data_IF_329392057147
#
_entry.id   IF_329392057147
#
_cell.length_a   1.000
_cell.length_b   1.000
_cell.length_c   1.000
_cell.angle_alpha   90.00
_cell.angle_beta   90.00
_cell.angle_gamma   90.00
#
_symmetry.space_group_name_H-M   'P 1'
#
loop_
_entity.id
_entity.type
_entity.pdbx_description
1 polymer ?
#
# COMPACT_ATOMS: atom_id res chain seq x y z
N UNK A 1 -9.86 -0.87 -17.45
CA UNK A 1 -11.23 -1.14 -18.03
C UNK A 1 -12.58 -0.01 -18.12
N UNK A 2 -12.55 0.95 -17.33
CA UNK A 2 -13.35 2.59 -16.96
C UNK A 2 -12.74 3.10 -18.61
N UNK A 3 -11.69 3.28 -19.18
CA UNK A 3 -11.20 3.91 -21.00
C UNK A 3 -12.45 3.21 -21.70
N UNK A 4 -12.11 1.34 -21.72
CA UNK A 4 -12.77 1.07 -22.51
C UNK A 4 -14.63 1.02 -22.52
N UNK A 5 -15.09 0.75 -21.09
CA UNK A 5 -16.23 1.07 -21.08
C UNK A 5 -17.08 2.36 -21.52
N UNK A 6 -16.25 3.65 -21.63
CA UNK A 6 -16.30 5.06 -21.74
C UNK A 6 -16.63 5.22 -23.05
N UNK A 7 -16.25 4.36 -24.02
CA UNK A 7 -16.32 4.27 -25.39
C UNK A 7 -17.27 3.28 -25.70
N UNK A 8 -18.13 2.98 -24.96
CA UNK A 8 -19.53 2.16 -25.57
C UNK A 8 -20.52 2.69 -25.40
N UNK A 9 -21.31 2.75 -26.67
CA UNK A 9 -23.00 3.99 -26.43
C UNK A 9 -24.33 3.76 -25.63
N UNK A 10 -23.49 2.75 -24.86
CA UNK A 10 -25.35 2.37 -24.31
C UNK A 10 -25.06 1.94 -22.68
N UNK A 11 -23.53 1.87 -22.30
CA UNK A 11 -22.27 1.48 -21.10
C UNK A 11 -21.84 2.85 -20.16
N UNK A 12 -21.60 3.89 -21.51
CA UNK A 12 -21.00 4.86 -20.97
C UNK A 12 -21.69 5.99 -19.87
N UNK A 13 -23.03 5.76 -19.38
CA UNK A 13 -23.45 6.19 -18.27
C UNK A 13 -23.70 5.85 -16.90
N UNK A 14 -22.79 4.61 -16.86
CA UNK A 14 -23.43 3.20 -15.92
C UNK A 14 -21.89 2.73 -15.68
N UNK A 15 -20.93 3.47 -15.99
CA UNK A 15 -19.50 2.42 -16.18
C UNK A 15 -18.71 2.42 -14.38
N UNK A 16 -19.12 2.93 -13.45
CA UNK A 16 -18.80 2.53 -12.29
C UNK A 16 -19.86 1.17 -11.93
N UNK A 17 -21.17 1.60 -11.86
CA UNK A 17 -21.94 0.60 -11.35
C UNK A 17 -21.80 -0.94 -12.34
N UNK A 18 -21.18 -0.67 -13.78
CA UNK A 18 -21.19 -2.20 -14.27
C UNK A 18 -19.80 -2.62 -13.62
N UNK A 19 -18.55 -2.18 -13.81
CA UNK A 19 -17.51 -3.02 -12.97
C UNK A 19 -17.97 -3.53 -11.66
N UNK A 20 -18.77 -2.54 -10.48
CA UNK A 20 -19.03 -2.93 -9.29
C UNK A 20 -19.75 -4.14 -9.27
N UNK A 21 -21.06 -4.47 -10.42
CA UNK A 21 -22.09 -5.21 -10.50
C UNK A 21 -21.39 -6.81 -10.55
N UNK A 22 -20.28 -6.79 -12.09
CA UNK A 22 -19.25 -7.46 -12.62
C UNK A 22 -18.65 -8.25 -11.44
N UNK A 23 -17.94 -7.34 -10.45
CA UNK A 23 -17.20 -7.92 -9.56
C UNK A 23 -17.82 -8.18 -8.18
N UNK A 24 -18.75 -7.71 -7.80
CA UNK A 24 -19.67 -8.52 -6.64
C UNK A 24 -20.13 -9.51 -7.17
N UNK A 25 -21.05 -9.93 -8.07
CA UNK A 25 -21.33 -10.68 -9.17
C UNK A 25 -20.61 -12.11 -8.80
N UNK A 26 -19.17 -12.38 -9.12
CA UNK A 26 -18.27 -13.18 -9.10
C UNK A 26 -17.76 -13.23 -7.51
N UNK A 27 -17.58 -12.50 -6.56
CA UNK A 27 -17.67 -12.73 -5.62
C UNK A 27 -18.91 -13.44 -4.60
N UNK A 28 -19.85 -12.70 -5.01
CA UNK A 28 -20.83 -13.51 -4.22
C UNK A 28 -21.27 -15.14 -4.95
N UNK A 29 -21.17 -15.43 -6.16
CA UNK A 29 -20.99 -16.44 -6.84
C UNK A 29 -19.43 -17.46 -6.43
N UNK A 30 -18.60 -16.94 -5.34
CA UNK A 30 -17.43 -17.72 -4.71
C UNK A 30 -17.63 -17.73 -3.46
N UNK A 31 -18.79 -17.06 -2.77
CA UNK A 31 -18.82 -17.04 -1.27
C UNK A 31 -18.83 -18.47 -0.86
N UNK A 32 -19.55 -19.08 -1.37
CA UNK A 32 -20.40 -20.77 -0.72
C UNK A 32 -18.89 -21.58 -0.46
N UNK A 33 -18.15 -21.72 -1.72
CA UNK A 33 -16.58 -22.32 -1.66
C UNK A 33 -15.94 -21.43 -0.07
N UNK A 34 -16.25 -20.10 -0.30
CA UNK A 34 -15.38 -19.92 0.82
C UNK A 34 -15.21 -19.85 2.15
N UNK A 35 -16.65 -19.40 2.05
CA UNK A 35 -17.30 -19.91 3.53
C UNK A 35 -16.57 -21.19 4.17
N UNK A 36 -16.40 -22.09 4.30
CA UNK A 36 -16.09 -23.03 4.46
C UNK A 36 -14.47 -23.26 5.09
N UNK A 37 -13.71 -21.88 4.54
CA UNK A 37 -12.51 -21.86 4.72
C UNK A 37 -11.69 -20.89 6.26
N UNK A 38 -13.06 -20.22 6.98
CA UNK A 38 -13.17 -19.36 7.88
C UNK A 38 -12.96 -19.76 9.39
N UNK A 39 -12.95 -19.28 10.15
CA UNK A 39 -13.21 -19.49 11.46
C UNK A 39 -13.94 -18.59 11.88
N UNK A 40 -15.00 -18.51 13.25
CA UNK A 40 -15.43 -17.67 13.80
C UNK A 40 -14.87 -16.47 14.22
N UNK A 41 -13.11 -16.69 14.29
CA UNK A 41 -12.94 -15.18 14.70
C UNK A 41 -12.36 -14.22 13.47
N UNK A 42 -12.43 -15.12 11.89
CA UNK A 42 -12.48 -14.47 11.26
C UNK A 42 -13.90 -13.60 10.61
N UNK A 43 -14.69 -14.14 11.19
CA UNK A 43 -16.19 -13.16 11.31
C UNK A 43 -16.47 -12.35 12.47
N UNK A 44 -15.78 -12.85 13.43
CA UNK A 44 -16.37 -11.97 14.70
C UNK A 44 -15.12 -10.49 14.49
N UNK A 45 -13.60 -10.29 13.86
CA UNK A 45 -13.14 -9.55 13.42
C UNK A 45 -14.09 -8.76 12.57
N UNK A 46 -14.51 -8.96 11.08
CA UNK A 46 -15.11 -8.64 10.21
C UNK A 46 -16.26 -7.62 10.70
N UNK A 47 -17.23 -8.69 11.12
CA UNK A 47 -18.40 -8.05 12.26
C UNK A 47 -18.06 -6.59 13.12
N UNK A 48 -16.76 -7.10 13.91
CA UNK A 48 -16.36 -5.85 14.51
C UNK A 48 -15.96 -4.74 14.13
N UNK A 49 -15.38 -5.25 13.01
CA UNK A 49 -14.71 -3.63 12.22
C UNK A 49 -16.61 -2.98 11.80
N UNK A 50 -17.48 -3.41 11.56
CA UNK A 50 -18.44 -2.89 11.10
C UNK A 50 -19.40 -2.43 11.87
N UNK A 51 -19.32 -3.08 13.12
CA UNK A 51 -20.00 -2.58 14.51
C UNK A 51 -19.48 -1.54 14.87
N UNK A 52 -18.28 -1.45 14.68
CA UNK A 52 -17.30 -0.13 15.60
C UNK A 52 -17.57 0.94 14.24
N UNK A 53 -17.90 0.87 12.77
CA UNK A 53 -18.18 1.54 11.90
C UNK A 53 -19.40 1.86 11.86
N UNK A 54 -20.47 1.54 12.42
CA UNK A 54 -21.76 1.69 12.72
C UNK A 54 -22.12 3.04 13.94
N UNK A 55 -21.51 1.92 15.30
CA UNK A 55 -20.64 2.66 16.50
C UNK A 55 -20.98 4.34 16.08
N UNK A 56 -19.47 4.65 15.04
CA UNK A 56 -19.25 5.82 14.74
C UNK A 56 -20.39 6.51 14.39
N UNK A 57 -21.22 6.45 13.64
CA UNK A 57 -22.83 7.58 13.16
C UNK A 57 -23.01 7.70 14.69
N UNK A 58 -23.35 7.02 15.72
CA UNK A 58 -23.85 7.37 16.52
C UNK A 58 -23.14 8.04 17.83
N UNK A 59 -21.98 7.77 17.93
CA UNK A 59 -20.96 8.41 19.19
C UNK A 59 -20.35 9.72 18.07
N UNK A 60 -20.29 9.93 16.71
CA UNK A 60 -19.19 10.80 16.17
C UNK A 60 -20.71 11.81 14.95
N UNK A 61 -21.54 12.06 15.65
CA UNK A 61 -22.38 12.47 14.26
C UNK A 61 -21.80 13.49 13.34
N UNK A 62 -20.66 14.55 13.68
CA UNK A 62 -20.26 14.93 13.17
C UNK A 62 -19.25 14.88 11.88
N UNK A 63 -19.46 13.33 12.08
CA UNK A 63 -18.58 12.69 11.10
C UNK A 63 -19.18 11.81 9.99
N UNK A 64 -20.68 12.60 9.74
CA UNK A 64 -21.87 11.97 9.09
C UNK A 64 -21.42 11.42 7.64
N UNK A 65 -20.81 13.09 6.90
CA UNK A 65 -21.06 13.21 6.03
C UNK A 65 -19.62 12.11 5.16
N UNK A 66 -18.46 12.57 6.07
CA UNK A 66 -17.42 11.29 5.30
C UNK A 66 -17.68 9.58 5.11
N UNK A 67 -18.30 9.22 6.22
CA UNK A 67 -18.91 8.31 6.79
C UNK A 67 -19.73 7.75 5.61
N UNK A 68 -21.03 8.72 5.13
CA UNK A 68 -21.53 8.13 4.20
C UNK A 68 -20.31 7.99 2.68
N UNK A 69 -20.19 8.73 2.48
CA UNK A 69 -18.99 8.95 1.41
C UNK A 69 -18.35 7.71 1.16
N UNK A 70 -17.77 7.26 2.70
CA UNK A 70 -16.73 6.01 2.30
C UNK A 70 -17.25 4.80 2.55
N UNK A 71 -18.19 5.03 2.55
CA UNK A 71 -18.97 3.59 3.47
C UNK A 71 -18.76 2.45 2.85
N UNK A 72 -19.14 2.54 1.37
CA UNK A 72 -18.93 1.63 0.58
C UNK A 72 -17.38 0.93 -0.10
N UNK A 73 -16.37 1.87 0.08
CA UNK A 73 -15.44 1.57 0.12
C UNK A 73 -14.72 1.16 1.21
N UNK A 74 -14.91 1.46 2.57
CA UNK A 74 -14.55 0.65 3.75
C UNK A 74 -15.29 -1.14 3.35
N UNK A 75 -16.56 -1.00 3.71
CA UNK A 75 -17.26 -1.68 4.02
C UNK A 75 -17.52 -3.22 2.79
N UNK A 76 -17.40 -2.70 1.65
CA UNK A 76 -17.35 -3.89 0.77
C UNK A 76 -16.41 -4.29 0.11
N UNK A 77 -15.36 -3.06 0.18
CA UNK A 77 -14.17 -3.26 -0.66
C UNK A 77 -12.67 -3.61 0.79
N UNK A 78 -12.69 -2.81 1.65
CA UNK A 78 -11.13 -2.20 2.13
C UNK A 78 -11.60 -3.82 3.67
N UNK A 79 -12.31 -3.75 3.87
CA UNK A 79 -12.35 -4.55 5.11
C UNK A 79 -12.70 -6.47 4.45
N UNK A 80 -12.97 -6.83 3.28
CA UNK A 80 -13.37 -7.72 2.71
C UNK A 80 -12.09 -8.17 2.46
N UNK A 81 -11.24 -7.20 1.95
CA UNK A 81 -9.46 -7.57 1.35
C UNK A 81 -8.68 -8.69 2.55
N UNK A 82 -9.63 -8.76 3.73
CA UNK A 82 -9.26 -9.40 5.05
C UNK A 82 -9.41 -11.03 4.48
N UNK A 83 -10.48 -11.37 4.20
CA UNK A 83 -10.88 -12.78 3.66
C UNK A 83 -10.05 -13.08 2.65
N UNK A 84 -9.64 -12.28 1.59
CA UNK A 84 -8.83 -12.43 0.45
C UNK A 84 -7.39 -12.62 1.05
N UNK A 85 -7.37 -11.94 1.91
CA UNK A 85 -5.57 -12.61 2.37
C UNK A 85 -5.26 -13.77 3.46
N UNK A 86 -6.64 -14.07 3.98
CA UNK A 86 -6.74 -15.45 4.28
C UNK A 86 -6.82 -16.41 3.28
N UNK A 87 -7.40 -16.63 2.08
CA UNK A 87 -7.26 -17.33 1.18
C UNK A 87 -6.20 -17.21 0.25
N UNK A 88 -5.59 -16.54 0.36
CA UNK A 88 -4.57 -16.37 -1.65
C UNK A 88 -3.59 -17.42 -0.90
N UNK A 89 -2.85 -17.77 -1.87
CA UNK A 89 -1.86 -18.78 -2.18
C UNK A 89 -0.85 -17.87 -3.03
N UNK A 90 0.17 -17.20 -2.60
CA UNK A 90 1.28 -16.46 -3.64
C UNK A 90 1.69 -18.11 -4.30
N UNK A 91 2.20 -19.24 -3.94
CA UNK A 91 2.58 -19.93 -5.15
C UNK A 91 1.82 -20.02 -6.09
N UNK A 92 1.03 -20.71 -5.55
CA UNK A 92 -0.25 -20.94 -7.20
C UNK A 92 -0.56 -19.45 -7.91
N UNK A 93 -0.96 -18.77 -7.03
CA UNK A 93 -0.99 -17.41 -7.84
C UNK A 93 0.05 -16.57 -8.60
N UNK A 94 1.24 -16.83 -8.37
CA UNK A 94 2.44 -15.91 -8.40
C UNK A 94 2.11 -15.58 -10.30
N UNK A 95 2.23 -16.61 -11.43
CA UNK A 95 2.43 -16.75 -12.43
C UNK A 95 1.19 -15.16 -12.91
N UNK A 96 -0.21 -15.52 -12.57
CA UNK A 96 -1.11 -14.80 -12.26
C UNK A 96 -1.22 -13.38 -12.01
N UNK A 97 -0.40 -12.95 -10.61
CA UNK A 97 0.20 -11.92 -10.47
C UNK A 97 1.08 -11.01 -11.35
N UNK A 98 1.91 -11.70 -11.96
CA UNK A 98 3.13 -11.11 -13.19
C UNK A 98 2.44 -11.11 -14.28
N UNK A 99 1.81 -11.73 -14.76
CA UNK A 99 0.72 -11.29 -15.94
C UNK A 99 -0.13 -10.21 -15.65
N UNK A 100 -0.74 -10.03 -14.93
CA UNK A 100 -1.92 -8.74 -14.39
C UNK A 100 -0.88 -7.84 -14.39
N UNK A 101 0.01 -7.97 -13.31
CA UNK A 101 1.05 -6.59 -12.96
C UNK A 101 2.01 -6.13 -14.44
N UNK A 102 1.78 -7.22 -15.41
CA UNK A 102 2.59 -6.21 -16.33
C UNK A 102 1.92 -5.97 -16.98
N UNK A 103 0.47 -6.61 -17.24
CA UNK A 103 -0.95 -5.69 -18.39
C UNK A 103 -1.34 -4.62 -18.13
N UNK A 104 -1.23 -4.20 -16.17
CA UNK A 104 -1.63 -2.94 -15.85
C UNK A 104 -0.19 -1.53 -16.53
N UNK A 105 1.15 -2.04 -16.21
CA UNK A 105 1.97 -1.48 -16.31
C UNK A 105 2.27 -0.62 -17.64
N UNK A 106 1.66 -1.64 -18.48
CA UNK A 106 1.51 -1.42 -19.86
C UNK A 106 -0.05 -0.36 -20.85
N UNK A 107 -0.84 -0.49 -19.72
CA UNK A 107 -2.26 0.00 -19.91
C UNK A 107 -1.96 1.15 -19.61
N UNK A 108 -1.20 1.66 -17.87
CA UNK A 108 -0.78 2.64 -17.50
C UNK A 108 0.14 3.83 -18.33
N UNK A 109 1.09 3.17 -18.65
CA UNK A 109 2.11 3.53 -19.70
C UNK A 109 1.40 4.09 -21.21
N UNK A 110 0.20 3.15 -21.71
CA UNK A 110 -0.64 4.10 -23.10
C UNK A 110 -1.23 4.88 -22.24
N UNK A 111 -2.38 5.12 -21.52
CA UNK A 111 -3.09 6.06 -20.74
C UNK A 111 -2.52 7.54 -20.62
N UNK A 112 -1.18 7.03 -19.96
CA UNK A 112 0.00 8.43 -19.61
C UNK A 112 0.18 8.65 -21.04
N UNK A 113 0.97 8.02 -22.09
CA UNK A 113 1.32 8.92 -23.20
C UNK A 113 0.42 9.27 -23.60
N UNK A 114 -1.15 8.93 -23.70
CA UNK A 114 -1.92 9.08 -24.39
C UNK A 114 -2.84 10.44 -24.29
N UNK A 115 -3.58 9.91 -22.87
CA UNK A 115 -4.05 11.34 -22.59
C UNK A 115 -3.48 12.30 -21.18
N UNK A 116 -2.54 11.75 -20.69
CA UNK A 116 -1.67 12.94 -19.59
C UNK A 116 -0.78 13.82 -20.35
N UNK A 117 -0.50 13.26 -21.69
CA UNK A 117 0.50 14.17 -22.24
C UNK A 117 -0.41 15.40 -23.22
N UNK A 118 -1.51 14.62 -23.32
CA UNK A 118 -2.02 15.77 -24.50
C UNK A 118 -2.93 16.71 -23.53
N UNK A 119 -3.45 16.21 -22.24
CA UNK A 119 -3.49 17.33 -21.53
C UNK A 119 -2.79 18.63 -20.80
N UNK A 120 -2.01 17.78 -21.44
CA UNK A 120 -0.74 19.02 -20.19
C UNK A 120 -0.52 20.08 -20.84
N UNK A 121 -1.39 21.02 -22.26
CA UNK A 121 -2.08 21.75 -23.36
C UNK A 121 -2.60 22.51 -22.37
N UNK A 122 -3.59 22.41 -21.36
CA UNK A 122 -4.50 23.28 -20.80
C UNK A 122 -3.46 23.68 -19.17
N UNK A 123 -3.23 25.11 -19.31
CA UNK A 123 -2.85 25.57 -17.84
C UNK A 123 -3.34 25.46 -16.87
N UNK A 124 -5.22 25.11 -16.83
CA UNK A 124 -5.55 25.07 -15.61
C UNK A 124 -6.19 23.73 -15.37
N UNK A 125 -5.77 22.67 -15.94
CA UNK A 125 -5.75 20.97 -15.52
C UNK A 125 -4.56 20.39 -14.22
N UNK A 126 -3.48 21.64 -13.92
CA UNK A 126 -2.08 21.16 -13.31
C UNK A 126 -2.88 20.57 -11.96
N UNK A 127 -3.33 21.14 -11.04
CA UNK A 127 -3.39 21.17 -10.34
C UNK A 127 -4.05 19.55 -9.68
N UNK A 128 -5.52 19.30 -10.33
CA UNK A 128 -6.44 18.36 -10.88
C UNK A 128 -5.63 16.88 -11.12
N UNK A 129 -4.79 17.13 -11.88
CA UNK A 129 -3.84 16.26 -12.85
C UNK A 129 -2.88 15.56 -11.81
N UNK A 130 -2.26 16.72 -11.04
CA UNK A 130 -1.49 16.63 -9.58
C UNK A 130 -1.96 15.15 -8.56
N UNK A 131 -3.11 15.67 -8.31
CA UNK A 131 -3.78 14.64 -7.30
C UNK A 131 -4.34 13.24 -7.98
N UNK A 132 -4.80 13.13 -8.93
CA UNK A 132 -4.90 12.05 -9.49
C UNK A 132 -3.54 11.37 -9.91
N UNK A 133 -2.34 12.03 -10.80
CA UNK A 133 -1.62 11.35 -10.91
C UNK A 133 -0.92 10.77 -9.56
N UNK A 134 -1.31 10.90 -8.00
CA UNK A 134 -0.68 10.59 -7.16
C UNK A 134 -1.05 9.08 -6.69
N UNK A 135 -2.65 9.50 -6.80
CA UNK A 135 -3.18 8.13 -6.68
C UNK A 135 -3.24 7.03 -7.37
N UNK A 136 -3.14 7.18 -8.80
CA UNK A 136 -2.54 6.08 -9.77
C UNK A 136 -1.64 5.82 -9.43
N UNK A 137 -0.25 6.41 -8.85
CA UNK A 137 1.11 5.72 -8.45
C UNK A 137 1.00 4.60 -7.40
N UNK A 138 0.27 5.42 -6.57
CA UNK A 138 -0.04 3.92 -5.60
C UNK A 138 -1.08 3.18 -5.97
N UNK A 139 -1.40 3.19 -7.23
CA UNK A 139 -1.90 1.60 -7.50
C UNK A 139 -1.38 0.82 -8.59
N UNK A 140 -0.42 1.75 -8.76
CA UNK A 140 0.66 1.40 -9.80
C UNK A 140 1.73 0.45 -9.04
N UNK A 141 2.06 0.88 -8.08
CA UNK A 141 3.17 0.15 -7.04
C UNK A 141 2.71 -0.97 -6.77
N UNK A 142 2.18 -1.70 -6.31
CA UNK A 142 2.49 -3.10 -6.51
C UNK A 142 2.19 -3.92 -7.35
N UNK A 143 2.21 -3.39 -8.70
CA UNK A 143 2.16 -3.79 -9.58
C UNK A 143 3.42 -3.77 -9.83
N UNK A 144 4.38 -3.07 -9.90
CA UNK A 144 5.52 -2.77 -9.76
C UNK A 144 6.48 -3.53 -9.04
N UNK A 145 5.82 -3.49 -7.30
CA UNK A 145 6.61 -4.37 -6.76
C UNK A 145 6.69 -6.02 -7.24
N UNK A 146 5.26 -5.98 -7.69
CA UNK A 146 5.60 -8.01 -8.04
C UNK A 146 6.21 -8.15 -9.22
N UNK A 147 6.57 -7.25 -10.65
CA UNK A 147 7.38 -7.67 -11.35
C UNK A 147 8.71 -7.34 -10.65
N UNK A 148 9.04 -5.98 -10.11
CA UNK A 148 10.66 -6.47 -8.87
C UNK A 148 10.88 -7.64 -8.69
N UNK A 149 9.68 -7.90 -8.00
CA UNK A 149 10.35 -9.64 -7.14
C UNK A 149 10.31 -10.78 -8.54
N UNK A 150 9.72 -10.88 -9.05
CA UNK A 150 9.44 -11.43 -10.28
C UNK A 150 10.93 -11.61 -11.01
N UNK A 151 11.32 -10.23 -11.41
CA UNK A 151 12.90 -10.41 -11.95
C UNK A 151 13.80 -10.56 -10.93
N UNK A 152 13.70 -10.11 -9.48
CA UNK A 152 14.82 -10.30 -8.75
C UNK A 152 15.13 -12.57 -8.09
N UNK A 153 13.88 -13.17 -8.35
CA UNK A 153 13.88 -14.33 -7.90
C UNK A 153 13.86 -15.10 -8.98
N UNK A 154 13.99 -15.36 -9.93
CA UNK A 154 14.46 -15.59 -11.51
C UNK A 154 14.45 -14.42 -12.18
N UNK A 155 16.34 -13.97 -12.83
CA UNK A 155 16.65 -12.94 -13.65
C UNK A 155 15.58 -13.17 -14.67
N UNK A 156 14.60 -12.66 -15.45
CA UNK A 156 14.13 -12.70 -16.83
C UNK A 156 13.50 -11.28 -17.79
N UNK A 157 14.48 -11.00 -18.36
CA UNK A 157 14.80 -9.41 -19.38
C UNK A 157 13.38 -9.19 -19.57
N UNK A 158 12.35 -9.36 -19.59
CA UNK A 158 11.08 -8.94 -19.78
C UNK A 158 10.75 -8.51 -18.83
N UNK A 159 10.38 -9.40 -17.57
CA UNK A 159 10.14 -8.81 -16.09
C UNK A 159 10.75 -7.55 -15.50
N UNK A 160 12.46 -7.31 -15.79
CA UNK A 160 13.43 -6.60 -15.63
C UNK A 160 12.63 -5.27 -16.47
N UNK A 161 12.48 -5.27 -18.03
CA UNK A 161 11.80 -3.74 -18.79
C UNK A 161 10.80 -3.20 -18.35
N UNK A 162 9.64 -4.42 -17.68
CA UNK A 162 8.84 -3.74 -17.23
C UNK A 162 8.85 -3.15 -15.86
N UNK A 163 9.90 -3.90 -15.05
CA UNK A 163 9.83 -3.41 -13.88
C UNK A 163 10.55 -1.76 -14.09
N UNK A 164 11.66 -1.72 -14.86
CA UNK A 164 12.09 -0.07 -15.10
C UNK A 164 10.99 0.57 -15.36
N UNK A 165 10.11 0.20 -16.63
CA UNK A 165 9.05 1.36 -16.93
C UNK A 165 8.35 1.32 -15.94
N UNK A 166 8.05 0.47 -15.34
CA UNK A 166 6.85 0.80 -13.99
C UNK A 166 7.34 1.84 -13.40
N UNK A 167 8.99 1.61 -12.53
CA UNK A 167 9.78 3.01 -11.84
C UNK A 167 9.32 3.96 -12.95
N UNK A 168 9.99 3.98 -13.88
CA UNK A 168 9.78 5.18 -14.71
C UNK A 168 8.63 6.31 -14.71
N UNK A 169 7.91 5.40 -14.86
CA UNK A 169 6.15 5.33 -14.48
C UNK A 169 5.73 6.32 -13.34
N UNK A 170 5.97 5.69 -12.43
CA UNK A 170 6.29 6.08 -10.99
C UNK A 170 7.25 7.34 -10.60
N UNK A 171 8.01 7.52 -11.34
CA UNK A 171 9.16 8.86 -11.52
C UNK A 171 8.22 10.25 -11.84
N UNK A 172 7.23 9.43 -13.23
CA UNK A 172 6.90 10.37 -13.95
C UNK A 172 5.55 10.75 -13.74
N UNK A 173 4.46 10.38 -12.86
CA UNK A 173 3.78 10.46 -11.59
C UNK A 173 4.21 11.53 -10.64
N UNK A 174 5.38 12.19 -10.47
CA UNK A 174 5.76 13.11 -9.46
C UNK A 174 5.86 12.86 -7.87
N UNK A 175 5.25 11.28 -7.45
CA UNK A 175 5.35 10.90 -5.88
C UNK A 175 6.27 10.26 -5.26
N UNK A 176 7.06 10.85 -4.57
CA UNK A 176 7.92 10.21 -3.90
C UNK A 176 7.60 9.03 -2.99
N UNK A 177 6.42 8.96 -2.48
CA UNK A 177 6.19 7.83 -1.42
C UNK A 177 6.08 6.41 -2.47
N UNK A 178 5.07 6.39 -3.44
CA UNK A 178 5.43 5.23 -4.58
C UNK A 178 7.04 4.58 -4.87
N UNK A 179 7.72 5.43 -4.70
CA UNK A 179 9.00 5.17 -5.46
C UNK A 179 9.98 4.80 -4.22
N UNK A 180 9.92 5.67 -3.05
CA UNK A 180 10.39 4.91 -1.68
C UNK A 180 9.52 3.32 -1.03
N UNK A 181 8.84 3.64 -0.87
CA UNK A 181 7.74 1.94 -1.52
C UNK A 181 8.68 1.08 -2.04
N UNK A 182 8.96 1.62 -3.22
CA UNK A 182 9.34 0.51 -4.28
C UNK A 182 10.94 0.16 -3.98
N UNK A 183 11.64 1.20 -3.23
CA UNK A 183 12.82 1.60 -3.06
C UNK A 183 13.46 0.83 -1.67
N UNK A 184 12.25 0.70 -0.97
CA UNK A 184 12.64 -0.49 0.36
C UNK A 184 12.35 -1.60 0.07
N UNK A 185 11.08 -2.00 -0.77
CA UNK A 185 10.88 -3.40 -0.84
C UNK A 185 12.06 -4.14 -1.61
N UNK A 186 12.81 -3.33 -3.10
CA UNK A 186 14.18 -3.75 -3.53
C UNK A 186 15.02 -4.07 -2.74
N UNK A 187 15.68 -2.89 -1.68
CA UNK A 187 17.00 -2.72 -0.77
C UNK A 187 16.58 -4.22 0.13
N UNK A 188 15.31 -4.18 0.90
CA UNK A 188 14.80 -5.42 1.96
C UNK A 188 14.99 -6.37 1.12
N UNK A 189 14.52 -6.50 -0.14
CA UNK A 189 13.97 -7.72 -1.07
C UNK A 189 15.98 -8.47 -1.35
N UNK A 190 16.71 -7.56 -1.74
CA UNK A 190 17.95 -8.00 -2.09
C UNK A 190 19.20 -7.66 -0.66
N UNK A 191 18.64 -7.34 0.27
CA UNK A 191 19.51 -8.18 1.45
C UNK A 191 19.48 -9.11 2.13
N UNK A 192 17.80 -9.80 2.00
CA UNK A 192 17.82 -10.83 2.60
C UNK A 192 17.07 -11.99 2.07
N UNK A 193 16.59 -11.61 0.81
CA UNK A 193 16.49 -12.71 -0.04
C UNK A 193 17.19 -13.58 -0.98
N UNK A 194 18.28 -12.30 -1.67
CA UNK A 194 19.13 -12.72 -2.24
C UNK A 194 20.38 -13.24 -1.80
N UNK A 195 20.40 -14.54 -2.57
CA UNK A 195 22.27 -15.29 -2.24
C UNK A 195 23.01 -15.70 -3.58
N UNK A 196 23.80 -14.80 -3.02
CA UNK A 196 25.07 -14.70 -4.67
C UNK A 196 26.72 -15.25 -3.76
N UNK A 197 27.52 -15.68 -4.54
CA UNK A 197 28.42 -16.01 -4.06
C UNK A 197 29.12 -15.12 -3.28
N UNK A 198 29.89 -14.97 -2.66
CA UNK A 198 30.39 -13.50 -1.62
C UNK A 198 29.48 -12.61 -1.19
N UNK A 199 27.81 -12.90 -1.09
CA UNK A 199 27.06 -11.74 -1.00
C UNK A 199 26.81 -10.72 0.37
N UNK A 200 27.52 -11.60 1.57
CA UNK A 200 28.09 -10.77 2.27
C UNK A 200 28.84 -9.20 2.14
N UNK A 201 30.17 -9.40 1.46
CA UNK A 201 31.03 -8.45 0.61
C UNK A 201 30.39 -7.60 0.04
N UNK A 202 29.11 -8.09 -0.76
CA UNK A 202 28.75 -7.30 -1.63
C UNK A 202 27.38 -6.29 -1.24
N UNK A 203 26.95 -7.23 -0.48
CA UNK A 203 26.03 -6.20 0.66
C UNK A 203 26.67 -5.40 1.39
N UNK A 204 27.64 -5.65 2.60
CA UNK A 204 28.70 -4.46 2.92
C UNK A 204 29.12 -3.27 2.37
N UNK A 205 29.35 -4.00 0.69
CA UNK A 205 30.19 -3.04 -0.24
C UNK A 205 28.60 -2.41 -0.47
N UNK A 206 27.65 -2.53 -0.85
CA UNK A 206 26.45 -1.70 -1.00
C UNK A 206 25.90 -0.54 -0.29
N UNK A 207 25.75 -1.52 1.38
CA UNK A 207 25.50 -1.02 2.16
C UNK A 207 26.53 0.58 2.66
N UNK A 208 27.96 0.25 2.55
CA UNK A 208 28.86 1.20 2.52
C UNK A 208 28.91 2.33 1.74
N UNK A 209 28.54 2.25 -0.01
CA UNK A 209 28.28 3.05 -0.99
C UNK A 209 26.77 3.79 -0.55
N UNK A 210 25.96 2.91 -0.16
CA UNK A 210 24.86 4.11 0.61
C UNK A 210 24.61 4.73 1.45
N UNK A 211 25.81 4.58 2.57
CA UNK A 211 26.16 5.60 3.97
C UNK A 211 27.08 6.70 3.28
N UNK A 212 27.79 6.24 2.05
CA UNK A 212 28.79 7.24 1.38
C UNK A 212 28.00 8.67 0.68
N UNK A 213 27.00 7.58 -0.05
CA UNK A 213 25.88 8.42 -0.90
C UNK A 213 24.99 9.20 0.15
N UNK A 214 24.44 8.76 1.13
CA UNK A 214 23.91 9.66 1.80
C UNK A 214 24.71 10.58 2.80
N UNK A 215 26.26 10.53 3.08
CA UNK A 215 26.88 11.51 3.72
C UNK A 215 26.78 12.54 2.52
N UNK A 216 27.03 12.12 1.41
CA UNK A 216 27.43 13.69 -0.21
C UNK A 216 26.23 13.73 -1.06
N UNK A 217 24.86 13.00 -0.43
CA UNK A 217 23.76 13.53 -1.06
C UNK A 217 23.21 14.99 -2.14
N UNK A 218 24.01 15.77 -0.89
CA UNK A 218 23.81 17.19 -1.26
C UNK A 218 24.68 17.89 -2.79
N UNK A 219 25.84 17.05 -3.30
CA UNK A 219 26.86 17.03 -3.54
C UNK A 219 26.54 16.15 -5.16
N UNK A 220 26.00 14.95 -4.93
CA UNK A 220 25.35 14.48 -5.86
C UNK A 220 24.33 14.58 -6.21
N UNK A 221 23.62 15.43 -5.61
CA UNK A 221 22.39 16.71 -5.97
C UNK A 221 23.12 17.49 -7.03
N UNK A 222 23.53 18.45 -6.66
CA UNK A 222 24.56 19.13 -7.51
C UNK A 222 24.75 18.37 -8.68
N UNK A 223 25.34 17.56 -8.68
CA UNK A 223 25.94 17.12 -10.08
C UNK A 223 24.90 16.38 -10.76
N UNK A 224 24.04 15.83 -10.49
CA UNK A 224 23.12 15.47 -11.36
C UNK A 224 22.19 16.19 -11.97
N UNK A 225 21.98 17.20 -10.92
CA UNK A 225 20.97 18.80 -11.76
C UNK A 225 21.87 19.23 -12.91
N UNK A 226 23.42 19.35 -12.56
CA UNK A 226 24.12 19.80 -14.25
C UNK A 226 23.42 19.06 -15.43
N UNK A 227 23.87 17.67 -15.57
CA UNK A 227 23.19 16.85 -16.00
C UNK A 227 21.95 16.74 -16.60
N UNK A 228 21.21 16.82 -15.59
CA UNK A 228 19.52 17.01 -15.81
C UNK A 228 19.38 18.45 -16.93
N UNK A 229 19.95 19.44 -16.44
CA UNK A 229 19.67 20.82 -16.89
C UNK A 229 20.05 20.55 -18.83
N UNK A 230 21.15 20.26 -18.76
CA UNK A 230 21.56 19.98 -19.94
C UNK A 230 21.46 19.01 -20.67
N UNK A 231 20.41 17.94 -20.03
CA UNK A 231 19.60 17.18 -21.07
C UNK A 231 17.95 17.26 -21.08
N UNK A 232 17.91 18.78 -20.72
CA UNK A 232 16.60 19.65 -20.86
C UNK A 232 15.20 18.22 -19.94
N UNK A 233 16.00 17.55 -19.41
CA UNK A 233 14.98 16.66 -17.98
C UNK A 233 14.41 17.36 -16.93
N UNK A 234 13.17 17.72 -16.49
CA UNK A 234 12.65 18.12 -15.59
C UNK A 234 13.64 18.10 -14.30
N UNK A 235 14.59 19.27 -13.47
CA UNK A 235 14.88 19.23 -12.84
C UNK A 235 14.40 19.35 -11.04
N UNK A 236 12.92 19.36 -11.01
CA UNK A 236 12.40 19.66 -10.14
C UNK A 236 12.13 18.63 -8.71
N UNK A 237 13.23 17.23 -9.07
CA UNK A 237 12.95 16.08 -7.61
C UNK A 237 14.36 16.77 -6.92
N UNK A 238 15.60 16.85 -7.96
CA UNK A 238 16.85 17.89 -7.12
C UNK A 238 16.91 19.33 -7.16
N UNK A 239 16.32 19.96 -7.01
CA UNK A 239 15.92 21.00 -6.38
C UNK A 239 14.91 21.30 -5.40
N UNK A 240 14.12 19.88 -5.03
CA UNK A 240 13.89 19.99 -3.71
C UNK A 240 14.74 19.06 -3.07
N UNK A 241 15.55 18.30 -3.27
CA UNK A 241 16.84 17.70 -2.29
C UNK A 241 17.70 19.00 -2.21
N UNK A 242 18.05 19.64 -2.88
CA UNK A 242 19.25 20.91 -2.43
C UNK A 242 18.33 22.07 -2.07
N UNK A 243 16.92 21.81 -1.89
CA UNK A 243 16.62 22.91 -1.18
C UNK A 243 16.35 22.27 -0.23
N UNK A 244 17.02 21.33 0.41
CA UNK A 244 16.54 21.17 1.67
C UNK A 244 15.42 20.30 2.40
N UNK A 245 14.87 19.89 1.51
CA UNK A 245 13.60 18.90 1.45
C UNK A 245 13.28 17.87 1.45
N UNK A 246 14.69 17.16 2.07
CA UNK A 246 14.95 16.01 2.71
C UNK A 246 14.58 15.72 4.25
N UNK A 247 15.02 17.06 4.55
CA UNK A 247 15.24 17.48 6.17
C UNK A 247 13.88 18.44 6.64
N UNK A 248 13.88 19.25 5.66
CA UNK A 248 12.55 20.21 5.80
C UNK A 248 11.52 19.69 5.41
N UNK A 249 10.78 19.03 6.72
CA UNK A 249 8.91 18.80 6.62
C UNK A 249 7.97 19.84 6.42
N UNK A 250 7.75 19.49 5.31
CA UNK A 250 7.62 20.96 3.89
C UNK A 250 5.76 20.73 4.64
N UNK A 251 5.22 20.29 5.93
CA UNK A 251 3.74 20.30 5.63
C UNK A 251 3.71 18.89 6.99
N UNK A 252 4.49 18.26 6.85
CA UNK A 252 3.89 17.07 8.17
C UNK A 252 3.73 16.73 9.38
N UNK A 253 4.72 17.38 10.17
CA UNK A 253 5.23 17.75 11.06
C UNK A 253 3.71 18.42 11.82
N UNK A 254 3.85 20.10 11.08
CA UNK A 254 2.60 20.34 11.32
C UNK A 254 1.36 19.84 11.39
N UNK A 255 1.12 18.90 10.51
CA UNK A 255 -0.13 18.65 10.09
C UNK A 255 -0.36 17.79 11.64
N UNK A 256 0.68 16.75 11.67
CA UNK A 256 0.68 15.91 12.70
C UNK A 256 0.45 16.67 14.02
N UNK A 257 1.52 17.16 14.64
CA UNK A 257 1.52 18.50 15.31
C UNK A 257 0.03 19.08 15.53
N UNK A 258 -0.95 19.83 14.78
CA UNK A 258 -2.16 20.44 14.75
C UNK A 258 -2.97 19.30 14.99
N UNK A 259 -2.63 18.02 14.27
CA UNK A 259 -3.69 16.95 14.92
C UNK A 259 -4.03 16.65 16.20
N UNK A 260 -2.55 16.25 16.86
CA UNK A 260 -2.73 16.20 18.01
C UNK A 260 -2.95 17.03 18.97
N UNK A 261 -2.51 18.50 18.46
CA UNK A 261 -3.56 19.78 19.06
C UNK A 261 -4.86 19.83 19.86
N UNK A 262 -5.51 19.14 18.40
CA UNK A 262 -7.08 18.89 18.08
C UNK A 262 -7.49 17.94 19.34
N UNK A 263 -6.36 16.31 19.20
CA UNK A 263 -6.98 15.32 20.09
C UNK A 263 -6.58 15.71 21.63
N UNK A 264 -6.11 16.49 21.93
CA UNK A 264 -5.72 17.07 23.45
C UNK A 264 -6.68 17.92 23.99
N UNK A 265 -7.59 18.58 22.52
CA UNK A 265 -8.20 19.56 23.27
C UNK A 265 -10.28 18.99 23.32
N UNK A 266 -10.32 17.91 22.66
CA UNK A 266 -11.59 17.16 22.45
C UNK A 266 -11.55 16.02 23.18
N UNK A 267 -11.04 15.11 22.50
CA UNK A 267 -11.31 13.70 23.59
C UNK A 267 -10.01 12.91 23.13
N UNK A 268 -9.04 12.83 23.99
CA UNK A 268 -7.35 12.36 23.78
C UNK A 268 -7.98 10.73 23.86
N UNK A 269 -9.04 10.04 24.77
CA UNK A 269 -9.30 8.89 25.36
C UNK A 269 -9.94 8.35 23.95
N UNK A 270 -11.11 8.40 23.85
CA UNK A 270 -12.07 8.00 22.85
C UNK A 270 -11.52 8.46 21.27
N UNK A 271 -11.02 9.41 20.88
CA UNK A 271 -10.46 10.30 20.00
C UNK A 271 -11.22 10.79 18.78
N UNK A 272 -11.15 11.28 17.95
CA UNK A 272 -12.40 11.95 16.73
C UNK A 272 -13.30 11.14 15.98
N UNK A 273 -13.22 9.76 16.28
CA UNK A 273 -13.78 8.66 15.58
C UNK A 273 -12.73 9.05 13.69
N UNK A 274 -13.93 7.58 13.23
CA UNK A 274 -13.19 7.38 12.01
C UNK A 274 -13.85 8.66 11.29
N UNK A 275 -13.02 9.18 10.14
CA UNK A 275 -12.82 10.16 9.43
C UNK A 275 -12.71 11.64 10.28
N UNK A 276 -12.98 11.33 11.47
CA UNK A 276 -12.61 12.30 12.00
C UNK A 276 -12.07 13.78 11.96
N UNK A 277 -10.49 13.43 11.26
CA UNK A 277 -9.27 14.53 10.78
C UNK A 277 -10.34 15.64 9.79
N UNK A 278 -11.36 15.08 8.75
CA UNK A 278 -11.80 15.60 7.52
C UNK A 278 -12.57 16.49 8.42
N UNK A 279 -13.28 16.65 9.19
CA UNK A 279 -13.70 17.64 10.11
C UNK A 279 -13.09 19.07 10.17
N UNK A 280 -11.78 18.98 9.75
CA UNK A 280 -11.49 20.10 10.38
C UNK A 280 -9.93 19.72 8.77
N UNK A 281 -10.73 19.58 7.61
CA UNK A 281 -10.32 20.08 6.34
C UNK A 281 -8.58 19.38 6.22
N UNK A 282 -8.63 18.00 7.21
CA UNK A 282 -7.52 17.50 6.87
C UNK A 282 -7.83 16.38 6.67
N UNK A 283 -7.66 15.60 5.28
CA UNK A 283 -7.98 14.33 4.75
C UNK A 283 -7.44 13.11 5.34
N UNK A 284 -5.34 13.12 5.53
CA UNK A 284 -4.98 12.07 6.16
C UNK A 284 -3.93 12.94 6.84
N UNK A 285 -3.49 12.14 8.00
CA UNK A 285 -2.54 12.51 8.97
C UNK A 285 -0.84 12.14 8.39
N UNK A 286 -0.62 11.77 7.50
CA UNK A 286 0.63 10.89 6.77
C UNK A 286 1.67 10.32 7.50
N UNK A 287 0.74 10.37 8.64
CA UNK A 287 1.62 9.56 9.74
C UNK A 287 0.77 7.99 10.42
N UNK A 288 0.98 6.52 9.73
CA UNK A 288 0.43 5.76 10.47
C UNK A 288 -0.43 5.90 11.87
N UNK A 289 0.79 6.25 12.48
CA UNK A 289 0.46 6.38 14.46
C UNK A 289 -0.65 7.62 14.35
N UNK A 290 -0.76 8.58 13.82
CA UNK A 290 -1.16 9.72 14.06
C UNK A 290 -2.71 9.42 14.04
N UNK A 291 -2.72 8.91 12.60
CA UNK A 291 -4.07 8.10 11.84
C UNK A 291 -5.22 7.60 13.08
N UNK A 292 -4.23 6.60 13.92
CA UNK A 292 -5.20 5.82 15.11
C UNK A 292 -5.01 6.32 16.03
N UNK A 293 -4.58 7.82 16.73
CA UNK A 293 -4.27 8.07 17.38
C UNK A 293 -6.07 9.08 16.90
N UNK A 294 -5.78 9.51 16.03
CA UNK A 294 -7.30 10.40 16.11
C UNK A 294 -8.02 9.90 15.68
N UNK A 295 -8.14 8.72 14.90
CA UNK A 295 -9.71 7.87 15.07
C UNK A 295 -10.00 7.31 16.68
N UNK A 296 -8.94 6.77 17.07
CA UNK A 296 -9.50 5.97 17.94
C UNK A 296 -9.32 6.68 19.63
N UNK A 297 -8.41 7.81 19.89
CA UNK A 297 -7.27 8.04 21.04
C UNK A 297 -6.19 7.45 21.59
N UNK A 298 -5.41 8.05 22.10
CA UNK A 298 -4.27 7.77 22.43
C UNK A 298 -4.13 5.90 22.76
N UNK A 299 -4.89 6.17 24.15
CA UNK A 299 -5.12 4.42 24.44
C UNK A 299 -5.44 3.42 23.57
N UNK A 300 -6.24 3.80 23.02
CA UNK A 300 -6.78 2.37 22.67
C UNK A 300 -6.33 2.63 20.94
N UNK A 301 -5.72 3.95 20.11
CA UNK A 301 -5.37 3.63 19.41
C UNK A 301 -4.14 2.95 19.47
N UNK A 302 -3.05 3.09 20.52
CA UNK A 302 -1.54 2.44 20.53
C UNK A 302 -1.88 0.77 21.11
N UNK A 303 -3.26 0.80 21.39
CA UNK A 303 -3.33 -1.00 21.85
C UNK A 303 -3.70 -1.62 20.20
N UNK A 304 -4.23 -0.82 19.28
CA UNK A 304 -4.65 -1.79 18.15
C UNK A 304 -3.08 -1.17 17.09
N UNK A 305 -2.87 -0.33 16.97
CA UNK A 305 -1.10 -0.55 16.85
C UNK A 305 -0.38 -1.37 16.88
N UNK A 306 -0.12 -1.67 18.47
CA UNK A 306 0.73 -3.08 19.09
C UNK A 306 0.28 -4.25 18.11
N UNK A 307 -1.29 -4.19 18.78
CA UNK A 307 -1.92 -5.92 18.01
C UNK A 307 -1.70 -5.42 16.17
N UNK A 308 -1.81 -4.83 15.80
CA UNK A 308 -1.51 -5.04 14.31
C UNK A 308 0.17 -5.16 13.92
N UNK A 309 1.30 -4.94 14.63
CA UNK A 309 2.70 -4.99 14.62
C UNK A 309 3.05 -6.39 15.24
N UNK A 310 2.16 -6.45 16.37
CA UNK A 310 2.32 -8.09 16.75
C UNK A 310 1.96 -9.23 15.64
N UNK A 311 0.70 -9.03 14.93
CA UNK A 311 0.40 -9.91 14.19
C UNK A 311 1.03 -10.14 12.89
N UNK A 312 1.98 -8.81 12.45
CA UNK A 312 2.64 -9.07 11.48
C UNK A 312 3.86 -9.52 11.95
N UNK A 313 4.29 -9.64 13.09
CA UNK A 313 5.77 -10.00 13.75
C UNK A 313 5.20 -11.59 13.72
N UNK A 314 4.23 -11.88 14.06
CA UNK A 314 3.95 -13.37 14.01
C UNK A 314 3.46 -14.19 13.15
N UNK A 315 3.41 -13.02 11.94
CA UNK A 315 2.64 -13.56 10.55
C UNK A 315 4.37 -14.29 9.77
N UNK A 316 5.03 -13.04 10.51
CA UNK A 316 6.28 -13.38 9.69
C UNK A 316 7.00 -14.48 10.43
N UNK A 317 7.35 -14.28 12.05
CA UNK A 317 8.30 -15.55 12.14
C UNK A 317 7.38 -16.66 12.01
N UNK A 318 5.74 -16.90 11.43
CA UNK A 318 5.60 -18.45 11.03
C UNK A 318 5.96 -18.77 9.73
N UNK A 319 6.38 -17.52 9.12
CA UNK A 319 7.10 -18.05 7.51
C UNK A 319 7.50 -19.50 7.52
N UNK A 320 6.93 -19.98 6.83
CA UNK A 320 7.73 -21.60 6.24
C UNK A 320 8.60 -21.19 5.07
N UNK A 321 7.73 -20.68 4.11
CA UNK A 321 8.51 -20.92 2.75
C UNK A 321 9.28 -18.93 2.68
N UNK A 322 10.38 -18.90 1.17
CA UNK A 322 10.67 -17.85 0.98
C UNK A 322 9.69 -16.57 0.44
N UNK A 323 8.57 -17.62 -0.36
CA UNK A 323 7.67 -17.07 -0.93
C UNK A 323 6.37 -16.54 -0.06
N UNK A 324 5.90 -16.87 0.69
CA UNK A 324 5.33 -16.40 2.05
C UNK A 324 6.43 -15.23 2.72
N UNK A 325 7.09 -15.41 3.14
CA UNK A 325 8.31 -14.26 3.82
C UNK A 325 8.34 -12.70 2.56
N UNK A 326 8.70 -13.26 1.33
CA UNK A 326 8.53 -12.03 0.16
C UNK A 326 7.46 -11.32 -0.38
N UNK A 327 5.87 -12.50 -0.16
CA UNK A 327 4.87 -11.57 -0.26
C UNK A 327 3.95 -10.96 1.01
N UNK A 328 4.76 -11.13 2.31
CA UNK A 328 4.63 -10.07 3.45
C UNK A 328 5.08 -8.79 3.10
N UNK A 329 6.66 -9.08 2.88
CA UNK A 329 7.18 -8.09 2.39
C UNK A 329 6.89 -6.81 1.74
N UNK A 330 6.45 -7.31 0.26
CA UNK A 330 5.54 -6.93 -0.70
C UNK A 330 4.42 -6.01 -0.28
N UNK A 331 3.33 -6.79 0.67
CA UNK A 331 2.28 -5.96 1.01
C UNK A 331 2.73 -5.46 2.54
N UNK A 332 3.94 -5.37 3.28
CA UNK A 332 4.13 -4.58 4.03
C UNK A 332 4.52 -3.18 3.06
N UNK A 333 5.26 -3.10 2.56
CA UNK A 333 5.82 -2.13 1.50
C UNK A 333 5.06 -1.41 0.74
N UNK A 334 3.75 -1.98 0.07
CA UNK A 334 2.36 -1.43 -0.62
C UNK A 334 1.48 -1.16 0.45
N UNK A 335 1.53 -1.13 1.44
CA UNK A 335 0.87 -1.11 2.71
C UNK A 335 1.10 0.08 4.11
N UNK A 336 1.72 -0.59 4.91
CA UNK A 336 1.98 0.01 5.85
C UNK A 336 3.31 0.84 5.89
N UNK A 337 4.66 0.81 4.69
CA UNK A 337 5.18 1.91 4.33
C UNK A 337 4.33 2.95 3.90
N UNK A 338 3.84 2.54 2.97
CA UNK A 338 2.51 4.00 1.96
C UNK A 338 1.78 4.39 3.47
N UNK A 339 1.48 3.90 4.43
CA UNK A 339 0.38 4.59 5.26
C UNK A 339 1.56 6.19 6.33
N UNK A 340 3.21 5.54 6.17
CA UNK A 340 3.82 6.97 6.72
C UNK A 340 3.88 7.28 5.76
N UNK A 341 3.20 7.68 4.61
CA UNK A 341 3.78 8.41 3.63
C UNK A 341 2.23 9.00 2.83
N UNK A 342 1.48 8.41 3.16
CA UNK A 342 -0.11 8.50 2.23
C UNK A 342 -1.09 7.70 2.66
N UNK A 343 -2.20 8.11 2.22
CA UNK A 343 -3.09 6.99 2.70
C UNK A 343 -4.15 7.30 4.34
N UNK A 344 -4.97 6.96 4.48
CA UNK A 344 -5.58 6.24 5.90
C UNK A 344 -5.31 4.60 5.74
N UNK A 345 -5.64 3.93 6.97
CA UNK A 345 -5.54 3.01 7.05
C UNK A 345 -6.98 1.93 6.93
N UNK A 346 -7.78 3.23 6.80
CA UNK A 346 -9.63 3.11 6.62
C UNK A 346 -9.29 2.67 5.09
N UNK A 347 -9.10 3.47 4.19
CA UNK A 347 -9.12 2.83 2.98
C UNK A 347 -8.33 2.38 2.24
N UNK A 348 -6.91 1.69 3.24
CA UNK A 348 -6.13 0.90 2.52
C UNK A 348 -6.24 -0.43 2.04
N UNK A 349 -6.70 -1.01 1.10
CA UNK A 349 -7.14 -2.93 1.12
C UNK A 349 -5.80 -3.74 1.50
N UNK A 350 -4.77 -3.40 0.95
CA UNK A 350 -3.24 -4.32 1.24
C UNK A 350 -2.97 -4.34 2.50
N UNK A 351 -3.50 -3.34 3.21
CA UNK A 351 -3.56 -3.54 4.66
C UNK A 351 -4.35 -4.90 5.41
N UNK A 352 -5.49 -4.27 5.04
CA UNK A 352 -6.11 -5.71 6.12
C UNK A 352 -6.10 -6.90 5.03
N UNK A 353 -5.71 -6.80 3.60
CA UNK A 353 -5.18 -7.82 2.94
C UNK A 353 -3.98 -8.68 3.18
N UNK A 354 -2.92 -8.00 4.07
CA UNK A 354 -2.05 -7.88 4.40
C UNK A 354 -2.01 -8.80 6.30
N UNK A 355 -3.00 -8.35 6.57
CA UNK A 355 -3.66 -8.87 8.01
C UNK A 355 -4.20 -9.82 8.64
N UNK A 356 -5.15 -10.01 6.94
CA UNK A 356 -5.64 -11.61 6.82
C UNK A 356 -4.36 -13.04 6.28
N UNK A 357 -3.74 -12.11 5.42
CA UNK A 357 -2.28 -13.07 5.20
C UNK A 357 -1.67 -13.70 6.18
N UNK A 358 -1.65 -12.54 7.43
CA UNK A 358 -0.55 -12.77 8.70
C UNK A 358 -0.82 -13.99 9.30
N UNK A 359 -2.52 -13.81 9.66
CA UNK A 359 -2.84 -14.19 10.49
C UNK A 359 -3.39 -16.26 9.65
N UNK A 360 -3.51 -16.44 7.86
CA UNK A 360 -4.00 -17.02 7.54
C UNK A 360 -2.10 -17.86 7.82
N UNK A 361 -0.69 -17.59 7.69
CA UNK A 361 0.22 -18.11 8.29
C UNK A 361 0.44 -18.58 9.86
N UNK A 362 -0.31 -18.35 10.27
CA UNK A 362 -0.28 -17.81 11.91
C UNK A 362 -0.92 -19.68 12.31
N UNK A 363 -2.69 -19.29 11.71
CA UNK A 363 -3.32 -20.46 11.45
C UNK A 363 -2.61 -22.03 10.67
N UNK A 364 -1.80 -21.79 9.86
CA UNK A 364 -1.29 -23.13 8.96
C UNK A 364 -0.01 -23.38 9.79
N UNK A 365 0.39 -22.73 10.74
CA UNK A 365 1.55 -23.41 11.61
C UNK A 365 0.71 -23.95 12.77
N UNK A 366 0.12 -23.36 12.93
CA UNK A 366 -0.40 -23.98 14.82
C UNK A 366 -0.91 -25.93 14.50
N UNK A 367 -2.00 -25.78 13.09
CA UNK A 367 -2.55 -27.12 12.81
C UNK A 367 -1.29 -28.00 12.42
N UNK A 368 -0.23 -27.39 11.93
CA UNK A 368 1.01 -27.96 11.73
C UNK A 368 1.93 -28.82 12.73
N UNK A 369 1.67 -27.67 13.62
CA UNK A 369 2.79 -28.40 14.94
C UNK A 369 1.36 -29.25 16.22
N UNK A 370 0.09 -28.79 15.78
CA UNK A 370 -0.53 -30.07 16.18
C UNK A 370 -0.44 -31.64 15.92
N UNK A 371 -0.29 -31.43 14.32
CA UNK A 371 -0.43 -32.79 13.58
C UNK A 371 1.19 -33.57 14.38
N UNK A 372 1.99 -32.46 14.12
CA UNK A 372 3.36 -33.48 15.06
C UNK A 372 3.43 -34.23 16.42
N UNK A 373 2.70 -33.52 17.34
CA UNK A 373 2.61 -33.70 18.83
C UNK A 373 1.58 -35.22 18.79
N UNK A 374 0.25 -35.02 18.07
CA UNK A 374 0.10 -36.76 17.96
C UNK A 374 0.57 -37.37 17.08
N UNK A 375 1.57 -37.46 16.40
CA UNK A 375 2.19 -38.56 15.55
C UNK A 375 3.44 -38.98 16.84
N UNK A 376 3.62 -38.09 17.30
CA UNK A 376 4.67 -38.56 18.19
C UNK A 376 4.19 -38.96 19.59
N UNK A 377 3.53 -39.24 19.74
CA UNK A 377 2.07 -39.35 21.30
C UNK A 377 2.28 -41.21 20.96
N UNK A 378 2.47 -41.56 19.60
CA UNK A 378 1.65 -43.04 19.37
C UNK A 378 2.38 -44.56 19.09
N UNK A 379 3.81 -44.02 19.98
CA UNK A 379 4.63 -45.12 19.59
C UNK A 379 4.98 -45.46 21.29
#
# INVERSE_FOLDING_TARGET
MRGIINHLPVISDYTEESEIVLVVSIVLLSLPALLSRFTIADYSFYFGCLFVYGLNFLFYPENFDPLCEYAFTCLLVVFPCYFIGRIIEPEVFFVVFVWLAGICIVMDLFYFLYFVQSAKSLKDAKEILTYDNMFAAYQLLPHVLIMAWSAMRKFNLVTLVLTILGVLLLLSFGSRGPLACAGVFIIVYFFFFMKFRHSEYVKACLAGVGVLMFLFQKQIALFLKVIFDDMSLSTRIIDRILGGGLSHDTGRSWLTDRLYGILDHNDSFFGLGMFGSQRYGIIYSHSFVCDLHVTFGYYIGTLILIAFFLIIAAGVWTCRSKMDMAFILLLFCASVVKLFVSSTFLLEPLFFLLIGYCIANISRYEKNNDSLWNTSGSH
#
